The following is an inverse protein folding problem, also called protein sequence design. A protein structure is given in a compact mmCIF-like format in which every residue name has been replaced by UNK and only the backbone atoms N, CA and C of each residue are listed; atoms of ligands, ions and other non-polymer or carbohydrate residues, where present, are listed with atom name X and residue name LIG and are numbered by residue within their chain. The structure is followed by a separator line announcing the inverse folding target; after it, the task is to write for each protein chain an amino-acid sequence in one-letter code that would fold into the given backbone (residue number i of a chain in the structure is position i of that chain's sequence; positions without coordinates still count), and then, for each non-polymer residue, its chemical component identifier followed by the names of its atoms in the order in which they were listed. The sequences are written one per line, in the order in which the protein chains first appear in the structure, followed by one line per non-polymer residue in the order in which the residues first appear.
data_IF_250105445570
#
_entry.id   IF_250105445570
#
_cell.length_a   1.000
_cell.length_b   1.000
_cell.length_c   1.000
_cell.angle_alpha   90.00
_cell.angle_beta   90.00
_cell.angle_gamma   90.00
#
_symmetry.space_group_name_H-M   'P 1'
#
loop_
_entity.id
_entity.type
_entity.pdbx_description
1 polymer ?
#
# COMPACT_ATOMS: atom_id res chain seq x y z
N UNK A 1 3.81 0.01 -10.83
CA UNK A 1 4.14 -1.62 -9.94
C UNK A 1 4.70 -1.36 -8.69
N UNK A 2 4.39 -2.32 -7.64
CA UNK A 2 3.81 -2.11 -6.24
C UNK A 2 5.13 -3.00 -6.03
N UNK A 3 5.07 -4.01 -6.51
CA UNK A 3 5.36 -5.46 -6.36
C UNK A 3 6.58 -5.98 -7.88
N UNK A 4 8.00 -6.37 -7.54
CA UNK A 4 8.69 -6.57 -8.60
C UNK A 4 8.30 -8.08 -9.30
N UNK A 5 7.19 -8.42 -8.99
CA UNK A 5 6.34 -9.60 -9.49
C UNK A 5 5.44 -9.60 -10.47
N UNK A 6 5.79 -10.86 -12.12
CA UNK A 6 4.65 -10.26 -13.13
C UNK A 6 3.49 -11.50 -12.70
N UNK A 7 2.30 -10.59 -13.35
CA UNK A 7 0.78 -10.50 -12.66
C UNK A 7 0.31 -12.67 -12.76
N UNK A 8 1.79 -13.25 -13.89
CA UNK A 8 1.38 -14.99 -13.65
C UNK A 8 2.66 -15.23 -14.14
N UNK A 9 3.24 -16.21 -13.71
CA UNK A 9 4.56 -16.24 -13.40
C UNK A 9 4.23 -18.14 -13.55
N UNK A 10 4.39 -18.63 -14.51
CA UNK A 10 5.26 -20.04 -14.97
C UNK A 10 5.73 -20.69 -14.70
N UNK A 11 6.75 -20.13 -14.32
CA UNK A 11 8.04 -21.14 -13.32
C UNK A 11 8.27 -20.77 -12.19
N UNK A 12 7.17 -20.10 -11.28
CA UNK A 12 7.04 -20.82 -9.97
C UNK A 12 6.04 -22.05 -9.52
N UNK A 13 6.43 -22.54 -8.23
CA UNK A 13 5.93 -23.86 -7.41
C UNK A 13 4.34 -23.58 -7.60
N UNK A 14 3.65 -24.23 -7.81
CA UNK A 14 2.30 -24.69 -8.38
C UNK A 14 1.98 -24.03 -6.43
N UNK A 15 0.71 -23.21 -6.86
CA UNK A 15 0.08 -22.33 -5.27
C UNK A 15 0.93 -21.06 -5.48
N UNK A 16 1.93 -20.35 -6.08
CA UNK A 16 2.35 -19.06 -6.23
C UNK A 16 2.49 -18.39 -8.03
N UNK A 17 1.37 -19.49 -8.97
CA UNK A 17 1.63 -18.98 -10.18
C UNK A 17 0.87 -17.64 -10.18
N UNK A 18 -0.20 -17.06 -10.15
CA UNK A 18 -0.74 -15.77 -9.40
C UNK A 18 -0.06 -14.95 -8.71
N UNK A 19 -0.26 -13.80 -9.02
CA UNK A 19 0.22 -12.53 -8.39
C UNK A 19 -0.54 -12.48 -7.12
N UNK A 20 -1.81 -12.70 -7.50
CA UNK A 20 -2.90 -12.39 -6.85
C UNK A 20 -2.95 -13.38 -5.30
N UNK A 21 -2.43 -15.03 -5.46
CA UNK A 21 -2.30 -16.09 -5.25
C UNK A 21 -1.09 -15.90 -4.02
N UNK A 22 -0.29 -15.46 -4.21
CA UNK A 22 0.81 -14.99 -3.18
C UNK A 22 0.54 -13.48 -2.53
N UNK A 23 -0.26 -12.13 -3.51
CA UNK A 23 -0.42 -11.27 -2.47
C UNK A 23 -1.24 -11.38 -1.46
N UNK A 24 -2.45 -11.86 -1.54
CA UNK A 24 -3.65 -12.01 -0.90
C UNK A 24 -3.62 -12.38 0.52
N UNK A 25 -2.56 -13.37 0.88
CA UNK A 25 -2.35 -13.45 2.45
C UNK A 25 -1.39 -12.15 3.07
N UNK A 26 -0.95 -11.71 2.36
CA UNK A 26 0.08 -10.69 2.40
C UNK A 26 -0.42 -8.70 2.85
N UNK A 27 -1.71 -9.06 2.26
CA UNK A 27 -2.25 -7.43 1.87
C UNK A 27 -3.26 -7.99 2.71
N UNK A 28 -3.66 -8.91 3.23
CA UNK A 28 -4.62 -8.72 4.58
C UNK A 28 -3.48 -8.43 5.64
N UNK A 29 -2.62 -7.94 6.17
CA UNK A 29 -1.75 -7.87 7.21
C UNK A 29 -0.91 -6.34 6.90
N UNK A 30 -1.18 -5.13 7.11
CA UNK A 30 0.10 -3.99 6.37
C UNK A 30 0.88 -4.28 6.87
N UNK A 31 1.18 -5.02 8.05
CA UNK A 31 2.58 -5.29 8.11
C UNK A 31 3.45 -5.91 6.98
N UNK A 32 2.68 -6.94 6.26
CA UNK A 32 3.20 -8.06 5.82
C UNK A 32 3.17 -7.11 4.01
N UNK A 33 2.39 -5.99 3.69
CA UNK A 33 2.37 -5.48 2.72
C UNK A 33 4.07 -4.76 2.40
N UNK A 34 4.50 -4.61 3.34
CA UNK A 34 5.76 -3.94 3.30
C UNK A 34 6.74 -4.77 2.85
N UNK A 35 6.38 -5.88 2.99
CA UNK A 35 7.04 -7.06 2.75
C UNK A 35 7.44 -7.69 1.69
N UNK A 36 6.36 -7.34 0.70
CA UNK A 36 5.76 -7.64 -0.97
C UNK A 36 6.53 -6.72 -1.96
N UNK A 37 6.75 -4.87 -1.05
CA UNK A 37 6.92 -3.76 -2.27
C UNK A 37 8.72 -4.05 -2.62
N UNK A 38 8.53 -3.87 -3.99
CA UNK A 38 10.00 -3.95 -4.26
C UNK A 38 11.27 -3.10 -3.63
N UNK A 39 11.71 -3.85 -3.50
CA UNK A 39 13.34 -2.86 -2.25
C UNK A 39 13.42 -2.04 -3.42
N UNK A 40 13.67 -1.85 -4.30
CA UNK A 40 14.33 -0.28 -5.38
C UNK A 40 13.22 0.97 -4.78
N UNK A 41 11.99 0.77 -4.13
CA UNK A 41 11.39 1.59 -3.91
C UNK A 41 11.62 2.08 -2.06
N UNK A 42 12.80 1.25 -1.57
CA UNK A 42 12.60 1.36 -0.21
C UNK A 42 13.47 2.75 0.54
N UNK A 43 12.35 3.84 0.64
CA UNK A 43 13.25 5.54 1.04
C UNK A 43 12.76 5.88 0.31
N UNK A 44 11.59 5.74 -0.60
CA UNK A 44 11.31 6.41 -1.84
C UNK A 44 9.48 6.68 -1.39
N UNK A 45 8.92 6.01 -0.65
CA UNK A 45 7.84 6.30 0.14
C UNK A 45 7.78 6.31 1.56
N UNK A 46 6.89 7.06 1.75
CA UNK A 46 6.02 7.07 3.76
C UNK A 46 5.63 5.78 4.03
N UNK A 47 5.76 5.14 5.02
CA UNK A 47 4.80 4.39 5.42
C UNK A 47 3.74 4.71 5.52
N UNK A 48 2.94 5.84 5.80
CA UNK A 48 1.77 6.18 5.84
C UNK A 48 0.86 6.09 4.41
N UNK A 49 1.52 6.38 3.79
CA UNK A 49 1.09 6.55 1.84
C UNK A 49 1.01 5.24 1.58
N UNK A 50 1.89 4.25 1.42
CA UNK A 50 2.29 2.98 1.36
C UNK A 50 1.45 1.59 1.82
N UNK A 51 0.57 2.02 3.28
CA UNK A 51 -0.63 1.71 3.74
C UNK A 51 -1.45 2.10 3.17
N UNK A 52 -1.69 3.35 2.90
CA UNK A 52 -3.14 3.88 2.22
C UNK A 52 -3.33 3.54 0.88
N UNK A 53 -2.07 3.04 -0.07
CA UNK A 53 -1.65 2.83 -1.26
C UNK A 53 -2.05 0.94 -1.41
N UNK A 54 -1.88 0.73 -0.05
CA UNK A 54 -1.88 -1.24 -0.12
C UNK A 54 -3.80 -1.41 0.58
N UNK A 55 -4.47 -0.71 1.55
CA UNK A 55 -5.46 -0.14 1.88
C UNK A 55 -6.52 -0.52 0.36
N UNK A 56 -6.32 0.75 -0.85
CA UNK A 56 -7.16 0.93 -1.77
C UNK A 56 -6.76 -0.70 -2.74
N UNK A 57 -5.29 -1.00 -2.94
CA UNK A 57 -5.33 -2.07 -3.66
C UNK A 57 -6.02 -3.56 -2.79
N UNK A 58 -6.33 -4.01 -1.44
CA UNK A 58 -6.70 -4.75 -1.15
C UNK A 58 -8.24 -4.82 -2.00
N UNK A 59 -9.00 -3.30 -1.62
CA UNK A 59 -10.07 -3.17 -1.92
C UNK A 59 -10.47 -3.37 -3.57
N UNK A 60 -9.33 -2.66 -4.34
CA UNK A 60 -9.90 -3.30 -5.92
C UNK A 60 -9.64 -4.74 -6.25
N UNK A 61 -8.93 -5.47 -5.70
CA UNK A 61 -8.45 -7.28 -5.80
C UNK A 61 -9.25 -8.01 -4.54
N UNK A 62 -10.66 -7.55 -3.97
CA UNK A 62 -11.86 -8.28 -3.10
C UNK A 62 -11.99 -9.29 -3.97
N UNK A 63 -12.41 -10.46 -3.69
CA UNK A 63 -13.38 -11.21 -4.11
C UNK A 63 -15.01 -10.91 -4.24
N UNK A 64 -15.55 -9.82 -3.34
CA UNK A 64 -16.23 -9.36 -3.34
C UNK A 64 -17.13 -8.13 -4.27
N UNK A 65 -17.46 -8.41 -6.01
CA UNK A 65 -17.47 -7.63 -6.84
C UNK A 65 -17.98 -5.81 -5.89
N UNK A 66 -18.92 -6.39 -5.00
CA UNK A 66 -19.23 -5.22 -4.08
C UNK A 66 -19.14 -4.38 -3.93
N UNK A 67 -17.78 -4.67 -3.03
CA UNK A 67 -16.38 -4.25 -2.37
C UNK A 67 -15.59 -3.17 -3.04
N UNK A 68 -15.84 -3.70 -4.32
CA UNK A 68 -14.77 -3.19 -5.26
C UNK A 68 -15.30 -1.92 -5.76
N UNK A 69 -13.94 -0.84 -5.48
CA UNK A 69 -14.04 0.64 -5.58
C UNK A 69 -14.45 0.81 -7.35
N UNK A 70 -15.14 1.73 -7.95
CA UNK A 70 -15.23 2.18 -9.41
C UNK A 70 -13.97 2.34 -9.21
N UNK A 71 -13.34 2.65 -10.82
CA UNK A 71 -12.18 3.05 -11.73
C UNK A 71 -11.99 4.30 -11.14
N UNK A 72 -13.08 5.65 -11.31
CA UNK A 72 -13.69 6.73 -11.08
C UNK A 72 -12.52 7.13 -9.80
N UNK A 73 -13.30 6.35 -8.66
CA UNK A 73 -13.00 6.42 -6.94
C UNK A 73 -11.99 5.89 -6.73
N UNK A 74 -11.70 4.99 -7.45
CA UNK A 74 -9.66 4.94 -7.23
C UNK A 74 -9.23 5.50 -7.62
N UNK A 75 -9.47 6.48 -8.86
CA UNK A 75 -8.17 7.35 -9.00
C UNK A 75 -8.75 8.79 -8.25
N UNK A 76 -9.65 8.88 -7.73
CA UNK A 76 -9.66 9.97 -7.16
C UNK A 76 -9.16 9.61 -4.99
N UNK A 77 -9.29 8.53 -4.83
CA UNK A 77 -8.53 8.27 -3.89
C UNK A 77 -6.83 7.89 -3.98
N UNK A 78 -6.38 7.66 -4.89
CA UNK A 78 -5.05 7.85 -5.39
C UNK A 78 -4.63 9.08 -5.39
N UNK A 79 -5.53 9.87 -6.01
CA UNK A 79 -5.01 11.24 -6.63
C UNK A 79 -5.14 12.32 -4.99
N UNK A 80 -6.06 11.74 -4.14
CA UNK A 80 -6.12 12.30 -2.87
C UNK A 80 -4.79 12.23 -1.82
N UNK A 81 -4.17 10.54 -2.17
CA UNK A 81 -3.01 10.25 -1.20
C UNK A 81 -1.91 11.13 -1.75
N UNK A 82 -1.78 11.50 -2.97
CA UNK A 82 -0.40 12.18 -3.62
C UNK A 82 -0.85 13.65 -3.82
N UNK A 83 -1.82 13.95 -3.88
CA UNK A 83 -1.92 15.51 -3.36
C UNK A 83 -2.22 16.20 -1.85
N UNK A 84 -2.42 14.92 -1.23
CA UNK A 84 -2.30 15.45 0.13
C UNK A 84 -0.91 15.37 1.07
N UNK A 85 0.13 15.11 0.36
CA UNK A 85 1.25 15.37 0.23
C UNK A 85 1.70 16.70 -0.11
N UNK A 86 0.68 17.21 -1.07
CA UNK A 86 1.41 18.83 -1.51
C UNK A 86 0.84 19.68 -0.46
N UNK A 87 -0.08 19.32 0.28
CA UNK A 87 -0.34 20.35 1.26
C UNK A 87 0.20 19.91 2.48
N UNK A 88 0.37 18.96 2.91
CA UNK A 88 1.23 18.58 4.23
C UNK A 88 2.44 19.13 4.18
N UNK A 89 3.34 18.79 3.35
CA UNK A 89 4.81 19.25 2.69
C UNK A 89 5.24 20.71 3.25
N UNK A 90 4.61 21.70 3.14
CA UNK A 90 4.60 23.24 3.30
C UNK A 90 4.91 23.33 5.01
N UNK A 91 4.07 22.27 5.64
CA UNK A 91 4.59 22.65 7.26
C UNK A 91 5.90 21.48 7.86
N UNK A 92 5.73 20.49 7.36
CA UNK A 92 7.27 20.24 8.14
C UNK A 92 8.93 20.71 7.76
N UNK A 93 8.68 21.60 7.52
CA UNK A 93 10.19 22.46 7.34
C UNK A 93 10.69 23.45 8.68
N UNK A 94 9.26 22.98 9.70
CA UNK A 94 10.04 23.44 11.11
C UNK A 94 9.23 22.27 12.24
N UNK A 95 9.52 21.04 12.25
CA UNK A 95 9.35 20.26 13.23
C UNK A 95 10.93 19.25 12.99
N UNK A 96 12.22 19.87 13.08
CA UNK A 96 13.11 18.82 13.25
C UNK A 96 13.12 19.52 14.73
N UNK A 97 13.44 18.16 15.93
CA UNK A 97 13.04 18.63 17.52
C UNK A 97 11.57 18.36 17.95
N UNK A 98 11.22 17.43 18.86
CA UNK A 98 10.34 16.86 19.63
C UNK A 98 9.60 16.11 19.26
N UNK A 99 9.59 14.66 19.87
CA UNK A 99 8.49 13.79 20.31
C UNK A 99 8.89 12.33 20.44
N UNK A 100 9.32 11.61 21.36
CA UNK A 100 9.75 10.18 21.65
C UNK A 100 7.90 10.43 21.98
N UNK A 101 7.67 9.04 22.03
CA UNK A 101 6.26 8.60 22.42
C UNK A 101 5.03 9.19 21.28
N UNK A 102 4.64 7.81 21.12
CA UNK A 102 3.17 7.45 20.49
C UNK A 102 3.26 6.45 19.77
N UNK A 103 3.84 4.68 19.99
CA UNK A 103 2.83 3.77 20.56
C UNK A 103 1.86 4.04 20.20
N UNK A 104 0.57 3.60 20.02
CA UNK A 104 -0.96 3.61 19.84
C UNK A 104 -1.14 4.03 18.12
N UNK A 105 -1.08 3.37 16.96
CA UNK A 105 -1.92 2.98 16.23
C UNK A 105 -1.91 1.96 15.50
N UNK A 106 -2.10 0.91 16.32
CA UNK A 106 -2.08 -0.62 15.92
C UNK A 106 -3.64 -1.14 16.81
N UNK A 107 -4.33 -1.21 16.64
CA UNK A 107 -5.97 -2.01 17.27
C UNK A 107 -6.54 -0.87 16.89
N UNK A 108 -7.34 -1.18 15.51
CA UNK A 108 -8.07 -1.54 14.63
C UNK A 108 -7.90 -1.54 13.48
#
# INVERSE_FOLDING_TARGET
MLTRRRALDTRRPTGELSLMEFARPRLTRINRFFEILDPRMEGQYSKKTAALVAHLACQCVDQNPKARPTVSEVVYQFLSITVGLAFGFWSTHRQAKCATSAAVFLEY
#
